data_IF_278601857186
#
_entry.id   IF_278601857186
#
_cell.length_a   1.000
_cell.length_b   1.000
_cell.length_c   1.000
_cell.angle_alpha   90.00
_cell.angle_beta   90.00
_cell.angle_gamma   90.00
#
_symmetry.space_group_name_H-M   'P 1'
#
loop_
_entity.id
_entity.type
_entity.pdbx_description
1 polymer ?
#
# COMPACT_ATOMS: atom_id res chain seq x y z
N UNK A 1 -51.48 0.43 -27.77
CA UNK A 1 -51.07 0.61 -26.98
C UNK A 1 -49.56 1.22 -27.14
N UNK A 2 -49.21 2.63 -26.87
CA UNK A 2 -47.97 2.79 -27.59
C UNK A 2 -46.83 2.85 -25.99
N UNK A 3 -46.31 2.33 -26.18
CA UNK A 3 -44.76 2.82 -24.89
C UNK A 3 -44.45 4.03 -25.32
N UNK A 4 -44.87 5.08 -24.45
CA UNK A 4 -44.23 6.08 -24.17
C UNK A 4 -42.72 6.49 -24.28
N UNK A 5 -42.61 7.15 -25.54
CA UNK A 5 -41.11 7.29 -26.46
C UNK A 5 -40.28 8.22 -25.33
N UNK A 6 -40.68 8.82 -24.54
CA UNK A 6 -40.39 9.58 -23.11
C UNK A 6 -39.54 8.75 -22.46
N UNK A 7 -39.60 7.56 -22.11
CA UNK A 7 -38.64 6.82 -21.47
C UNK A 7 -37.25 6.29 -22.09
N UNK A 8 -37.47 6.27 -23.36
CA UNK A 8 -36.33 6.17 -24.08
C UNK A 8 -35.35 6.95 -24.29
N UNK A 9 -35.69 8.20 -24.04
CA UNK A 9 -34.74 9.52 -24.09
C UNK A 9 -34.67 9.28 -22.73
N UNK A 10 -35.01 9.17 -21.62
CA UNK A 10 -34.78 9.37 -20.21
C UNK A 10 -33.42 8.34 -20.21
N UNK A 11 -33.15 7.59 -20.27
CA UNK A 11 -32.51 6.10 -20.68
C UNK A 11 -31.26 6.77 -20.85
N UNK A 12 -30.79 7.19 -22.09
CA UNK A 12 -30.06 7.56 -23.22
C UNK A 12 -29.23 8.96 -22.30
N UNK A 13 -30.45 9.78 -21.60
CA UNK A 13 -29.26 10.93 -21.05
C UNK A 13 -28.70 10.73 -19.50
N UNK A 14 -29.34 9.79 -18.91
CA UNK A 14 -28.78 8.97 -17.56
C UNK A 14 -27.81 8.75 -18.02
N UNK A 15 -27.24 7.62 -19.27
CA UNK A 15 -26.15 6.95 -19.92
C UNK A 15 -24.81 7.95 -20.16
N UNK A 16 -25.55 8.89 -20.58
CA UNK A 16 -24.46 10.35 -21.36
C UNK A 16 -23.77 10.92 -19.67
N UNK A 17 -24.85 11.04 -19.06
CA UNK A 17 -24.42 11.63 -17.81
C UNK A 17 -23.38 10.78 -17.18
N UNK A 18 -23.83 9.31 -17.23
CA UNK A 18 -22.23 8.36 -16.20
C UNK A 18 -21.24 8.29 -17.44
N UNK A 19 -21.12 7.83 -18.58
CA UNK A 19 -19.83 8.98 -18.97
C UNK A 19 -18.99 9.69 -19.27
N UNK A 20 -19.81 10.77 -18.84
CA UNK A 20 -19.20 12.31 -18.58
C UNK A 20 -18.73 12.00 -17.32
N UNK A 21 -19.49 11.56 -16.36
CA UNK A 21 -18.59 11.83 -14.59
C UNK A 21 -17.18 10.74 -15.05
N UNK A 22 -17.48 9.69 -15.47
CA UNK A 22 -16.38 8.74 -16.11
C UNK A 22 -15.16 9.59 -16.65
N UNK A 23 -15.75 9.74 -17.85
CA UNK A 23 -14.47 10.69 -18.84
C UNK A 23 -13.83 11.98 -17.49
N UNK A 24 -14.64 12.42 -16.71
CA UNK A 24 -13.95 13.38 -15.78
C UNK A 24 -13.41 12.84 -14.47
N UNK A 25 -14.00 12.37 -14.52
CA UNK A 25 -12.75 11.48 -12.88
C UNK A 25 -11.69 10.25 -13.30
N UNK A 26 -12.08 9.81 -14.51
CA UNK A 26 -10.45 8.67 -14.90
C UNK A 26 -9.64 9.05 -14.67
N UNK A 27 -8.80 10.89 -15.14
CA UNK A 27 -7.70 11.35 -15.46
C UNK A 27 -7.16 11.60 -13.68
N UNK A 28 -8.13 11.99 -13.11
CA UNK A 28 -7.71 12.02 -11.43
C UNK A 28 -7.81 10.53 -10.53
N UNK A 29 -8.42 9.50 -10.93
CA UNK A 29 -8.27 8.67 -10.42
C UNK A 29 -7.27 7.23 -10.67
N UNK A 30 -6.70 7.71 -12.54
CA UNK A 30 -4.90 7.62 -12.92
C UNK A 30 -4.07 7.85 -12.01
N UNK A 31 -4.25 9.30 -12.10
CA UNK A 31 -3.42 10.55 -11.12
C UNK A 31 -2.99 9.81 -9.69
N UNK A 32 -3.95 9.66 -8.96
CA UNK A 32 -4.01 9.43 -7.35
C UNK A 32 -3.26 7.88 -7.68
N UNK A 33 -3.92 7.02 -8.07
CA UNK A 33 -3.33 5.49 -8.21
C UNK A 33 -2.06 5.43 -8.75
N UNK A 34 -1.53 6.08 -9.63
CA UNK A 34 -0.27 6.29 -10.18
C UNK A 34 0.26 6.68 -8.94
N UNK A 35 0.28 7.69 -8.62
CA UNK A 35 1.53 8.62 -7.68
C UNK A 35 1.01 7.66 -6.44
N UNK A 36 0.23 6.94 -5.80
CA UNK A 36 0.36 6.26 -4.80
C UNK A 36 0.98 4.46 -5.08
N UNK A 37 0.96 4.20 -5.88
CA UNK A 37 1.56 3.29 -6.48
C UNK A 37 2.64 3.18 -6.56
N UNK A 38 3.31 4.40 -7.65
CA UNK A 38 4.99 4.97 -7.34
C UNK A 38 5.41 4.90 -6.02
N UNK A 39 4.62 5.54 -5.06
CA UNK A 39 5.27 5.67 -3.23
C UNK A 39 5.72 4.52 -2.67
N UNK A 40 4.64 3.13 -3.16
CA UNK A 40 4.56 2.27 -2.92
C UNK A 40 5.89 1.45 -3.40
N UNK A 41 6.10 1.19 -4.46
CA UNK A 41 6.79 0.74 -5.30
C UNK A 41 8.21 1.56 -4.61
N UNK A 42 8.66 2.99 -4.75
CA UNK A 42 9.66 3.43 -3.97
C UNK A 42 9.86 2.99 -2.55
N UNK A 43 8.90 3.25 -1.67
CA UNK A 43 9.32 2.80 -0.37
C UNK A 43 9.42 0.95 0.01
N UNK A 44 8.72 0.30 -0.83
CA UNK A 44 9.44 -0.99 -1.44
C UNK A 44 11.37 -1.40 -1.42
N UNK A 45 11.68 -0.29 -2.38
CA UNK A 45 12.68 -0.67 -2.49
C UNK A 45 13.39 0.26 -1.78
N UNK A 46 13.25 0.85 -1.36
CA UNK A 46 13.88 1.60 0.06
C UNK A 46 14.19 0.35 1.20
N UNK A 47 12.70 0.07 1.60
CA UNK A 47 12.48 -0.79 2.43
C UNK A 47 13.94 -2.15 1.89
N UNK A 48 13.89 -2.81 1.01
CA UNK A 48 14.77 -3.75 0.52
C UNK A 48 16.24 -2.96 0.65
N UNK A 49 16.74 -2.08 0.74
CA UNK A 49 18.00 -1.46 0.75
C UNK A 49 18.27 -1.21 2.16
N UNK A 50 17.18 -1.12 2.82
CA UNK A 50 17.88 -1.23 3.97
C UNK A 50 17.77 -2.50 5.30
N UNK A 51 17.40 -3.34 4.58
CA UNK A 51 17.09 -4.50 4.83
C UNK A 51 18.65 -5.61 4.93
N UNK A 52 19.53 -5.97 5.78
CA UNK A 52 20.22 -6.33 5.86
C UNK A 52 20.45 -7.43 5.22
N UNK A 53 19.50 -8.38 4.75
CA UNK A 53 19.57 -9.46 3.93
C UNK A 53 18.88 -9.00 2.15
N UNK A 54 19.35 -10.30 1.77
CA UNK A 54 19.11 -10.38 -0.06
C UNK A 54 17.76 -10.58 0.32
N UNK A 55 16.67 -10.21 0.41
CA UNK A 55 15.07 -10.71 -0.01
C UNK A 55 14.65 -11.31 -0.85
N UNK A 56 15.08 -10.69 -1.93
CA UNK A 56 15.02 -11.55 -3.49
C UNK A 56 15.81 -12.35 -3.96
N UNK A 57 17.20 -12.73 -3.28
CA UNK A 57 17.58 -13.74 -3.92
C UNK A 57 17.16 -14.87 -3.05
N UNK A 58 17.00 -14.81 -1.58
CA UNK A 58 16.51 -15.74 -0.56
C UNK A 58 15.09 -16.47 -1.36
N UNK A 59 14.29 -15.50 -1.75
CA UNK A 59 13.00 -15.90 -2.30
C UNK A 59 13.24 -16.95 -3.26
N UNK A 60 13.80 -16.45 -4.60
CA UNK A 60 14.37 -17.44 -5.50
C UNK A 60 15.34 -18.73 -5.27
N UNK A 61 15.43 -18.71 -3.73
CA UNK A 61 16.08 -20.15 -3.35
C UNK A 61 15.04 -20.74 -2.44
N UNK A 62 13.90 -19.98 -2.31
CA UNK A 62 12.53 -20.59 -1.58
C UNK A 62 12.75 -20.69 -0.23
N UNK A 63 13.26 -19.52 0.09
CA UNK A 63 12.79 -19.23 1.63
C UNK A 63 11.81 -18.51 1.87
N UNK A 64 10.75 -18.85 2.46
CA UNK A 64 9.32 -18.91 2.47
C UNK A 64 9.22 -17.77 3.72
N UNK A 65 10.27 -17.43 4.92
CA UNK A 65 10.50 -16.55 5.97
C UNK A 65 10.79 -14.97 5.21
N UNK A 66 11.77 -15.54 4.18
CA UNK A 66 11.94 -14.13 3.46
C UNK A 66 10.80 -13.78 2.80
N UNK A 67 10.15 -14.93 1.96
CA UNK A 67 8.85 -14.47 1.24
C UNK A 67 7.90 -13.40 2.03
N UNK A 68 7.69 -14.46 3.12
CA UNK A 68 6.64 -13.76 4.27
C UNK A 68 7.31 -12.34 5.03
N UNK A 69 8.40 -12.51 5.22
CA UNK A 69 9.08 -10.65 5.68
C UNK A 69 8.64 -9.48 4.64
N UNK A 70 9.11 -9.84 3.46
CA UNK A 70 8.66 -8.63 2.54
C UNK A 70 7.39 -8.72 2.20
N UNK A 71 6.49 -9.83 2.18
CA UNK A 71 4.95 -9.67 1.80
C UNK A 71 4.63 -8.91 2.81
N UNK A 72 5.02 -8.75 4.70
CA UNK A 72 4.39 -7.98 5.35
C UNK A 72 5.25 -6.64 5.40
N UNK A 73 6.06 -6.44 4.89
CA UNK A 73 6.87 -5.00 4.37
C UNK A 73 5.97 -4.60 2.96
N UNK A 74 5.23 -4.98 2.30
CA UNK A 74 4.79 -4.68 1.37
C UNK A 74 3.22 -4.15 1.70
N UNK A 75 2.95 -4.65 2.60
CA UNK A 75 1.35 -4.65 3.29
C UNK A 75 1.24 -3.67 4.53
N UNK A 76 2.59 -3.72 4.76
CA UNK A 76 2.90 -2.10 6.25
C UNK A 76 2.95 -1.17 5.18
N UNK A 77 3.44 -1.48 4.08
CA UNK A 77 3.24 0.19 3.22
C UNK A 77 2.29 0.40 2.85
N UNK A 78 1.73 -0.39 2.06
CA UNK A 78 0.54 0.12 1.69
C UNK A 78 -0.94 0.31 2.44
N UNK A 79 -0.87 -0.26 3.27
CA UNK A 79 -2.26 0.01 4.40
C UNK A 79 -2.25 1.53 4.70
N UNK A 80 -1.53 2.27 5.33
CA UNK A 80 -1.51 3.39 5.52
C UNK A 80 -1.34 4.22 4.01
N UNK A 81 -0.46 4.24 3.19
CA UNK A 81 -0.73 4.45 1.61
C UNK A 81 -2.19 4.73 1.67
N UNK A 82 -2.67 3.14 1.33
CA UNK A 82 -3.98 3.29 1.02
C UNK A 82 -5.21 4.25 1.77
N UNK A 83 -4.97 4.16 2.96
CA UNK A 83 -5.93 5.59 4.00
C UNK A 83 -5.42 6.78 3.41
N UNK A 84 -4.61 6.91 3.55
CA UNK A 84 -3.69 8.48 2.90
C UNK A 84 -4.47 8.65 1.47
N UNK A 85 -4.57 7.89 0.61
CA UNK A 85 -4.95 7.73 -0.91
C UNK A 85 -6.95 7.95 -0.60
N UNK A 86 -6.95 7.55 0.71
CA UNK A 86 -8.75 7.62 0.56
C UNK A 86 -9.31 9.09 1.62
N UNK A 87 -8.17 9.36 2.19
CA UNK A 87 -8.29 10.52 2.71
C UNK A 87 -7.94 11.55 2.32
N UNK A 88 -7.34 12.02 1.18
CA UNK A 88 -6.53 13.19 0.70
C UNK A 88 -7.81 14.22 -0.35
N UNK A 89 -7.44 15.17 -0.46
CA UNK A 89 -8.06 16.36 -1.59
C UNK A 89 -6.99 16.55 -2.50
N UNK A 90 -6.51 16.34 -2.54
CA UNK A 90 -5.30 16.15 -4.23
C UNK A 90 -3.97 16.07 -3.91
N UNK A 91 -3.47 15.54 -5.17
CA UNK A 91 -2.16 14.79 -5.76
C UNK A 91 -1.13 15.24 -4.51
N UNK A 92 -1.49 16.78 -4.25
CA UNK A 92 0.13 16.85 -3.41
C UNK A 92 -0.09 16.35 -2.18
N UNK A 93 -0.85 16.74 -1.44
CA UNK A 93 -2.05 15.73 -0.41
C UNK A 93 -1.21 14.31 -0.28
N UNK A 94 -1.51 13.59 -1.27
CA UNK A 94 -1.18 12.04 -1.10
C UNK A 94 0.29 12.31 -1.37
N UNK A 95 1.31 13.32 -1.65
CA UNK A 95 2.85 12.95 -2.00
C UNK A 95 3.29 13.46 -0.70
N UNK A 96 2.51 14.49 0.38
CA UNK A 96 3.10 14.99 1.62
C UNK A 96 2.84 14.03 2.82
N UNK A 97 2.05 13.58 2.38
CA UNK A 97 0.85 12.44 3.78
C UNK A 97 1.33 11.25 3.93
N UNK A 98 1.72 10.66 2.22
CA UNK A 98 2.10 9.37 1.78
C UNK A 98 3.44 9.83 2.32
N UNK A 99 4.66 10.66 1.97
CA UNK A 99 5.56 10.45 2.45
C UNK A 99 5.92 10.33 3.97
N UNK A 100 5.53 11.37 4.85
CA UNK A 100 5.73 11.00 6.24
C UNK A 100 5.33 9.82 6.87
N UNK A 101 3.85 9.24 5.65
CA UNK A 101 3.54 7.78 6.16
C UNK A 101 4.46 6.57 5.91
N UNK A 102 5.09 6.65 5.03
CA UNK A 102 6.39 5.89 4.35
C UNK A 102 7.33 5.73 5.20
N UNK A 103 7.69 7.16 5.76
CA UNK A 103 9.08 7.48 6.80
C UNK A 103 8.61 6.93 8.04
N UNK A 104 7.41 6.98 8.68
CA UNK A 104 6.89 6.76 9.62
C UNK A 104 6.98 4.80 9.36
N UNK A 105 6.46 4.36 8.75
CA UNK A 105 6.56 2.77 8.40
C UNK A 105 8.02 2.53 8.51
N UNK A 106 9.21 3.29 7.87
CA UNK A 106 10.34 2.44 7.38
C UNK A 106 11.57 2.82 9.10
N UNK A 107 10.65 3.55 9.62
CA UNK A 107 11.47 4.00 10.68
C UNK A 107 10.95 2.38 11.98
N UNK A 108 9.90 2.70 11.90
CA UNK A 108 9.57 1.57 12.78
C UNK A 108 9.91 -0.01 12.15
N UNK A 109 9.85 -0.39 11.15
CA UNK A 109 10.37 -0.95 10.33
C UNK A 109 11.99 -1.30 11.18
N UNK A 110 12.76 -0.44 10.88
CA UNK A 110 14.31 -0.42 11.26
C UNK A 110 14.14 -1.19 13.07
N UNK A 111 13.24 -0.01 14.18
CA UNK A 111 13.44 -0.69 15.13
C UNK A 111 12.71 -1.66 15.78
N UNK A 112 12.17 -2.49 15.28
CA UNK A 112 11.77 -3.88 15.51
C UNK A 112 13.20 -4.59 14.76
N UNK A 113 13.28 -4.55 14.11
CA UNK A 113 14.78 -5.13 13.07
C UNK A 113 15.85 -4.85 14.87
N UNK A 114 15.85 -3.77 15.41
CA UNK A 114 17.08 -3.78 16.78
C UNK A 114 16.29 -4.04 17.45
N UNK A 115 15.15 -4.37 17.95
CA UNK A 115 14.38 -4.88 19.48
C UNK A 115 14.90 -6.19 19.37
N UNK A 116 14.53 -7.19 18.13
CA UNK A 116 14.84 -8.54 18.07
C UNK A 116 15.93 -9.03 17.82
N UNK A 117 16.86 -9.45 18.49
CA UNK A 117 18.13 -10.14 18.34
C UNK A 117 18.47 -10.93 17.20
N UNK A 118 19.29 -10.64 15.98
CA UNK A 118 19.89 -11.36 15.40
C UNK A 118 18.07 -12.12 14.45
N UNK A 119 17.45 -10.81 14.52
CA UNK A 119 16.21 -11.74 13.37
C UNK A 119 16.47 -11.89 12.14
N UNK A 120 16.85 -10.66 11.25
CA UNK A 120 17.04 -10.98 9.94
C UNK A 120 18.12 -12.36 9.49
N UNK A 121 19.35 -12.69 10.29
CA UNK A 121 19.86 -14.39 10.44
C UNK A 121 18.94 -15.43 10.56
N UNK A 122 17.39 -14.98 11.53
CA UNK A 122 16.66 -16.28 11.91
C UNK A 122 15.72 -16.17 10.37
N UNK A 123 15.78 -15.26 9.52
CA UNK A 123 15.23 -15.27 8.69
C UNK A 123 15.56 -15.66 7.14
N UNK A 124 16.91 -15.79 7.24
CA UNK A 124 17.94 -16.40 6.59
C UNK A 124 17.89 -17.62 6.54
N UNK A 125 18.21 -18.12 7.74
CA UNK A 125 18.16 -19.09 8.16
C UNK A 125 16.45 -19.98 8.23
N UNK A 126 15.48 -19.49 7.38
CA UNK A 126 14.13 -19.80 6.71
C UNK A 126 13.36 -19.66 8.34
N UNK A 127 13.15 -19.32 9.06
CA UNK A 127 12.54 -19.24 10.34
C UNK A 127 11.35 -18.54 10.13
N UNK A 128 10.12 -19.47 10.23
CA UNK A 128 9.07 -18.26 9.97
C UNK A 128 8.66 -17.83 11.27
N UNK A 129 8.26 -18.35 12.31
CA UNK A 129 8.37 -17.91 13.29
C UNK A 129 8.95 -16.55 13.77
N UNK A 130 10.08 -16.22 13.37
CA UNK A 130 10.78 -14.68 13.24
C UNK A 130 10.36 -14.38 12.32
N UNK A 131 9.83 -14.51 11.35
CA UNK A 131 9.50 -13.78 9.89
C UNK A 131 7.88 -13.27 10.53
N UNK A 132 6.87 -14.50 10.99
CA UNK A 132 5.81 -13.94 11.36
C UNK A 132 5.54 -12.99 12.55
N UNK A 133 6.53 -13.05 13.44
CA UNK A 133 6.37 -11.57 14.20
C UNK A 133 7.01 -10.63 13.81
N UNK A 134 7.80 -10.53 12.83
CA UNK A 134 8.31 -9.51 12.53
C UNK A 134 7.11 -8.49 11.50
N UNK A 135 6.36 -9.53 10.80
CA UNK A 135 5.24 -9.23 10.29
C UNK A 135 3.69 -8.55 11.25
N UNK A 136 4.06 -9.23 11.87
CA UNK A 136 2.38 -8.90 13.12
C UNK A 136 2.90 -7.37 13.56
N UNK A 137 4.32 -7.08 14.08
CA UNK A 137 4.64 -5.81 14.44
C UNK A 137 4.55 -5.24 13.36
N UNK A 138 4.58 -5.03 12.00
CA UNK A 138 4.79 -4.47 11.00
C UNK A 138 3.25 -3.79 10.85
N UNK A 139 2.42 -5.05 10.49
CA UNK A 139 1.04 -4.62 10.30
C UNK A 139 0.29 -4.07 11.86
N UNK A 140 0.71 -4.45 13.17
CA UNK A 140 0.17 -3.64 13.58
C UNK A 140 0.01 -2.29 13.86
N UNK A 141 1.65 -1.79 13.70
CA UNK A 141 1.72 -0.27 13.15
C UNK A 141 1.23 0.57 12.01
N UNK A 142 1.44 -0.57 10.96
CA UNK A 142 0.34 0.22 9.89
C UNK A 142 -1.22 0.53 9.91
N UNK A 143 -1.47 -0.47 10.98
CA UNK A 143 -3.32 -0.44 11.17
C UNK A 143 -3.11 1.04 11.85
N UNK A 144 -2.56 1.40 13.11
CA UNK A 144 -2.18 2.44 13.77
C UNK A 144 -2.15 3.53 13.30
N UNK A 145 -1.23 3.44 12.12
CA UNK A 145 -0.36 4.68 11.06
C UNK A 145 -1.41 4.89 10.35
N UNK A 146 -2.37 4.11 9.64
CA UNK A 146 -3.08 4.37 8.76
C UNK A 146 -4.60 4.87 9.61
N UNK A 147 -4.83 4.97 11.10
CA UNK A 147 -6.06 5.17 11.25
C UNK A 147 -5.62 6.87 12.05
N UNK A 148 -4.24 7.15 12.26
CA UNK A 148 -3.80 8.03 12.38
C UNK A 148 -3.55 9.48 11.27
N UNK A 149 -3.92 8.70 10.49
CA UNK A 149 -3.89 9.32 8.84
C UNK A 149 -5.54 9.66 8.41
N UNK A 150 -6.29 8.79 8.94
CA UNK A 150 -7.80 9.32 8.30
C UNK A 150 -8.26 10.16 9.61
N UNK A 151 -8.17 10.29 10.36
CA UNK A 151 -8.69 11.16 11.47
C UNK A 151 -8.44 12.38 11.48
#
# INVERSE_FOLDING_TARGET
MAIPFVLFLGEGRKMSGVFSSLAAGLPYLIAHFAASLGMLLIGTLIYMRITAHDEMKLIREGNAAAALSLAGAVLGLAIPLAFCLAASVGLLDILIWGTVTLLIQILVFRLTDLMVRNLSGRIEDGEIGAATLLVSMKLSVAALNAAAVSG
#
